data_IF_746919300012
#
_entry.id   IF_746919300012
#
_cell.length_a   1.000
_cell.length_b   1.000
_cell.length_c   1.000
_cell.angle_alpha   90.00
_cell.angle_beta   90.00
_cell.angle_gamma   90.00
#
_symmetry.space_group_name_H-M   'P 1'
#
loop_
_entity.id
_entity.type
_entity.pdbx_description
1 polymer ?
#
# COMPACT_ATOMS: atom_id res chain seq x y z
N UNK A 1 -17.24 -7.01 4.97
CA UNK A 1 -16.47 -7.66 4.34
C UNK A 1 -15.82 -5.94 4.09
N UNK A 2 -15.18 -5.53 4.90
CA UNK A 2 -14.23 -4.16 4.04
C UNK A 2 -13.16 -4.98 3.19
N UNK A 3 -12.67 -3.72 2.36
CA UNK A 3 -11.97 -3.76 1.53
C UNK A 3 -11.44 -2.39 1.11
N UNK A 4 -10.14 -2.29 1.40
CA UNK A 4 -9.57 -0.55 0.58
C UNK A 4 -8.97 -0.84 -0.64
N UNK A 5 -9.53 -0.04 -1.42
CA UNK A 5 -9.48 -0.32 -3.13
C UNK A 5 -8.36 0.89 -3.73
N UNK A 6 -7.14 0.56 -4.22
CA UNK A 6 -6.45 1.95 -4.30
C UNK A 6 -6.59 1.21 -5.97
N UNK A 7 -6.38 2.44 -6.73
CA UNK A 7 -6.75 2.45 -8.13
C UNK A 7 -6.01 3.75 -8.83
N UNK A 8 -4.86 2.31 -9.24
CA UNK A 8 -3.70 3.45 -10.19
C UNK A 8 -4.37 4.56 -11.48
N UNK A 9 -3.70 5.65 -11.23
CA UNK A 9 -4.53 6.80 -11.52
C UNK A 9 -3.79 7.12 -13.41
N UNK A 10 -2.86 6.07 -13.65
CA UNK A 10 -1.90 6.19 -15.35
C UNK A 10 -2.51 4.71 -15.65
N UNK A 11 -2.57 3.57 -15.06
CA UNK A 11 -2.94 2.17 -15.27
C UNK A 11 -3.71 1.84 -14.65
N UNK A 12 -4.08 0.41 -15.27
CA UNK A 12 -5.66 -0.35 -14.88
C UNK A 12 -5.05 -1.18 -14.02
N UNK A 13 -3.78 -1.16 -12.82
CA UNK A 13 -3.69 -1.41 -11.78
C UNK A 13 -4.46 -1.15 -10.62
N UNK A 14 -4.48 -2.08 -9.79
CA UNK A 14 -4.70 -1.72 -8.31
C UNK A 14 -4.37 -2.39 -7.38
N UNK A 15 -4.39 -1.99 -6.11
CA UNK A 15 -4.31 -2.56 -4.85
C UNK A 15 -5.09 -2.34 -4.05
N UNK A 16 -5.06 -3.90 -3.52
CA UNK A 16 -6.24 -3.84 -2.65
C UNK A 16 -6.02 -4.19 -1.07
N UNK A 17 -6.67 -3.64 -0.34
CA UNK A 17 -6.26 -4.26 1.12
C UNK A 17 -7.60 -5.46 1.76
N UNK A 18 -7.62 -6.80 1.94
CA UNK A 18 -8.73 -7.23 1.80
C UNK A 18 -8.47 -8.37 3.08
N UNK A 19 -9.82 -9.21 3.42
CA UNK A 19 -9.47 -10.51 4.67
C UNK A 19 -8.62 -10.21 5.71
N UNK A 20 -9.54 -9.02 6.41
CA UNK A 20 -8.66 -8.74 7.67
C UNK A 20 -9.14 -10.27 9.04
N UNK A 21 -8.50 -10.66 9.20
CA UNK A 21 -8.75 -11.55 10.53
C UNK A 21 -7.88 -10.52 11.72
N UNK A 22 -8.06 -11.18 12.76
CA UNK A 22 -7.73 -10.69 14.25
C UNK A 22 -6.10 -10.36 13.92
N UNK A 23 -5.23 -11.04 13.42
CA UNK A 23 -3.81 -10.44 13.32
C UNK A 23 -3.26 -10.47 11.72
N UNK A 24 -4.06 -10.85 11.12
CA UNK A 24 -3.73 -10.63 9.77
C UNK A 24 -4.66 -10.10 8.48
N UNK A 25 -3.95 -9.40 7.54
CA UNK A 25 -4.65 -8.60 6.62
C UNK A 25 -3.83 -9.30 5.05
N UNK A 26 -4.11 -9.76 3.78
CA UNK A 26 -3.85 -9.91 2.75
C UNK A 26 -4.32 -8.33 2.07
N UNK A 27 -2.80 -8.72 0.99
CA UNK A 27 -2.64 -7.62 0.22
C UNK A 27 -2.81 -8.07 -1.36
N UNK A 28 -3.09 -7.49 -1.84
CA UNK A 28 -3.84 -7.96 -3.57
C UNK A 28 -3.18 -6.79 -4.39
N UNK A 29 -2.42 -7.51 -5.27
CA UNK A 29 -2.15 -6.51 -6.86
C UNK A 29 -2.53 -7.06 -7.76
N UNK A 30 -3.40 -6.49 -8.49
CA UNK A 30 -3.61 -6.77 -10.10
C UNK A 30 -3.50 -6.14 -11.01
N UNK A 31 -2.95 -6.33 -12.16
CA UNK A 31 -2.55 -5.88 -13.00
C UNK A 31 -2.99 -6.34 -14.48
N UNK A 32 -2.72 -6.12 -15.40
CA UNK A 32 -3.18 -7.10 -16.87
C UNK A 32 -1.90 -7.64 -16.95
N UNK A 33 -0.77 -7.62 -16.50
CA UNK A 33 0.69 -7.82 -16.40
C UNK A 33 0.89 -9.07 -15.31
N UNK A 34 0.31 -8.65 -14.61
CA UNK A 34 1.25 -9.13 -13.12
C UNK A 34 -0.30 -9.21 -11.96
N UNK A 35 -0.75 -10.74 -11.51
CA UNK A 35 -0.72 -10.47 -10.26
C UNK A 35 -0.39 -10.91 -9.17
N UNK A 36 -0.80 -10.13 -7.84
CA UNK A 36 0.23 -10.63 -6.90
C UNK A 36 -0.68 -10.42 -5.30
N UNK A 37 -0.54 -11.46 -4.45
CA UNK A 37 -1.27 -11.88 -3.47
C UNK A 37 -0.10 -12.44 -2.02
N UNK A 38 -0.24 -11.71 -0.92
CA UNK A 38 0.30 -12.14 -0.21
C UNK A 38 -0.64 -12.21 1.38
N UNK A 39 -0.53 -13.02 1.88
CA UNK A 39 -1.18 -12.49 3.71
C UNK A 39 -0.18 -11.83 4.52
N UNK A 40 -0.29 -11.30 5.09
CA UNK A 40 0.73 -10.19 6.17
C UNK A 40 0.25 -9.39 7.49
N UNK A 41 1.14 -9.99 8.43
CA UNK A 41 0.94 -9.74 9.74
C UNK A 41 0.40 -8.45 10.37
N UNK A 42 -0.77 -7.98 10.38
CA UNK A 42 -0.98 -6.40 10.65
C UNK A 42 -1.34 -6.17 12.46
N UNK A 43 -0.80 -6.89 12.71
CA UNK A 43 -1.53 -6.79 14.78
C UNK A 43 -0.79 -5.41 14.97
N UNK A 44 0.43 -4.93 14.73
CA UNK A 44 1.06 -3.76 15.90
C UNK A 44 0.86 -2.81 14.54
N UNK A 45 1.18 -2.53 13.03
CA UNK A 45 1.52 -1.66 12.21
C UNK A 45 0.52 -1.30 11.42
N UNK A 46 -0.91 -1.53 11.30
CA UNK A 46 -2.10 -1.72 11.18
C UNK A 46 -2.05 0.66 11.07
N UNK A 47 -2.22 1.06 12.34
CA UNK A 47 -1.58 2.50 12.88
C UNK A 47 -0.92 3.21 11.58
N UNK A 48 0.70 2.28 11.84
CA UNK A 48 1.55 3.55 11.48
C UNK A 48 1.33 3.25 9.92
N UNK A 49 0.77 2.28 9.14
CA UNK A 49 0.02 1.84 7.98
C UNK A 49 -0.97 2.87 7.12
N UNK A 50 -1.98 3.39 8.35
CA UNK A 50 -2.60 4.56 8.37
C UNK A 50 -1.86 5.66 8.31
N UNK A 51 -1.42 6.04 9.17
CA UNK A 51 -0.41 7.53 9.39
C UNK A 51 0.23 7.20 8.01
N UNK A 52 0.65 6.76 7.31
CA UNK A 52 1.67 6.79 6.28
C UNK A 52 0.47 7.39 4.80
N UNK A 53 -0.54 6.56 5.07
CA UNK A 53 -1.38 6.93 3.71
C UNK A 53 -2.26 8.54 4.22
N UNK A 54 -2.61 8.80 5.68
CA UNK A 54 -2.47 10.22 6.08
C UNK A 54 -1.83 11.23 5.56
N UNK A 55 -0.33 10.95 5.94
CA UNK A 55 0.96 11.83 5.25
C UNK A 55 0.85 12.27 3.90
N UNK A 56 0.59 10.66 3.12
CA UNK A 56 0.75 10.96 1.55
C UNK A 56 -0.61 12.19 0.93
N UNK A 57 -1.53 11.64 1.82
CA UNK A 57 -2.96 12.55 1.54
C UNK A 57 -2.52 14.04 1.75
N UNK A 58 -1.88 14.34 3.37
CA UNK A 58 -1.95 15.59 3.79
C UNK A 58 -1.06 16.52 2.90
N UNK A 59 0.47 15.68 2.53
CA UNK A 59 1.48 16.55 1.55
C UNK A 59 1.39 16.01 0.21
N UNK A 60 0.19 15.90 -0.31
CA UNK A 60 -0.51 15.81 -1.39
C UNK A 60 0.70 16.79 -2.46
N UNK A 61 0.85 18.03 -2.20
CA UNK A 61 1.85 18.83 -3.09
C UNK A 61 3.51 18.73 -3.11
N UNK A 62 3.63 17.42 -2.28
CA UNK A 62 5.10 16.80 -2.21
C UNK A 62 5.78 17.34 -0.80
N UNK A 63 6.69 16.18 -0.79
CA UNK A 63 7.54 16.54 0.09
C UNK A 63 8.49 16.15 -0.77
N UNK A 64 10.22 16.30 0.20
CA UNK A 64 10.94 15.57 -0.16
C UNK A 64 11.72 14.33 1.00
N UNK A 65 12.49 13.77 -0.25
CA UNK A 65 12.52 12.42 0.35
C UNK A 65 11.39 11.04 0.23
N UNK A 66 11.74 10.25 -0.20
CA UNK A 66 10.88 8.56 -0.15
C UNK A 66 10.04 8.51 1.69
N UNK A 67 9.26 8.26 1.77
CA UNK A 67 8.34 7.98 2.78
C UNK A 67 8.39 6.24 2.69
N UNK A 68 8.87 5.43 3.67
CA UNK A 68 8.49 4.27 4.06
C UNK A 68 7.83 3.60 4.96
N UNK A 69 7.37 2.66 4.57
CA UNK A 69 6.79 1.87 5.27
C UNK A 69 6.87 0.43 5.04
N UNK A 70 7.14 -0.38 6.28
CA UNK A 70 7.06 -1.63 6.34
C UNK A 70 6.67 -2.48 7.32
N UNK A 71 6.40 -3.54 7.33
CA UNK A 71 5.77 -4.45 7.75
C UNK A 71 7.09 -5.01 9.29
N UNK A 72 6.16 -5.44 9.89
CA UNK A 72 7.55 -6.15 11.54
C UNK A 72 8.45 -7.44 10.76
N UNK A 73 7.57 -7.82 10.33
CA UNK A 73 7.77 -9.45 9.42
C UNK A 73 8.99 -9.13 7.99
N UNK A 74 8.98 -7.43 8.07
CA UNK A 74 9.75 -7.56 6.31
C UNK A 74 9.07 -7.84 5.09
N UNK A 75 7.66 -8.81 5.15
CA UNK A 75 6.90 -9.31 4.15
C UNK A 75 6.10 -8.17 3.56
N UNK A 76 6.39 -7.15 3.74
CA UNK A 76 5.67 -6.17 2.71
C UNK A 76 5.99 -5.07 3.38
N UNK A 77 6.71 -4.33 2.08
CA UNK A 77 7.31 -2.60 2.20
C UNK A 77 6.45 -1.69 0.76
N UNK A 78 6.28 -0.52 1.30
CA UNK A 78 5.49 0.45 0.77
C UNK A 78 6.54 1.70 0.59
N UNK A 79 6.57 1.89 -0.31
CA UNK A 79 7.42 3.71 -0.14
C UNK A 79 7.11 4.22 -0.93
N UNK A 80 6.73 5.75 -1.19
CA UNK A 80 5.92 6.79 -1.31
C UNK A 80 6.61 7.88 -1.97
N UNK A 81 6.85 8.34 -3.15
CA UNK A 81 7.86 9.35 -3.25
C UNK A 81 6.95 10.33 -4.31
N UNK A 82 6.63 11.27 -3.46
CA UNK A 82 6.06 12.44 -4.81
C UNK A 82 7.27 13.08 -5.77
N UNK A 83 6.76 13.75 -6.79
CA UNK A 83 7.36 14.69 -7.79
C UNK A 83 7.11 15.66 -7.87
N UNK A 84 7.68 16.86 -8.13
CA UNK A 84 7.54 18.03 -8.54
C UNK A 84 5.89 18.63 -8.96
N UNK A 85 5.64 17.53 -9.96
CA UNK A 85 4.69 17.24 -10.51
C UNK A 85 2.93 17.57 -10.12
N UNK A 86 3.49 16.83 -8.61
CA UNK A 86 1.90 16.35 -7.92
C UNK A 86 1.68 15.41 -7.71
N UNK A 87 2.36 14.43 -8.60
CA UNK A 87 2.27 13.12 -8.94
C UNK A 87 2.64 11.66 -7.95
N UNK A 88 2.03 11.30 -6.84
CA UNK A 88 2.86 10.33 -5.60
C UNK A 88 2.86 9.00 -6.03
N UNK A 89 4.22 9.12 -6.31
CA UNK A 89 4.54 7.42 -6.86
C UNK A 89 4.42 6.40 -6.01
N UNK A 90 3.83 5.22 -5.89
CA UNK A 90 3.67 4.70 -4.77
C UNK A 90 4.55 2.97 -5.11
N UNK A 91 5.64 2.79 -4.54
CA UNK A 91 5.87 1.23 -4.74
C UNK A 91 5.76 0.20 -3.63
N UNK A 92 5.32 -1.06 -4.21
CA UNK A 92 4.65 -1.88 -2.95
C UNK A 92 5.90 -2.99 -3.57
N UNK A 93 6.68 -3.54 -2.24
CA UNK A 93 7.56 -4.44 -2.25
C UNK A 93 6.77 -5.83 -1.47
N UNK A 94 6.89 -6.94 -1.70
CA UNK A 94 6.35 -8.29 -1.67
C UNK A 94 7.23 -9.25 -1.24
N UNK A 95 7.67 -9.81 0.04
CA UNK A 95 9.01 -10.66 0.09
C UNK A 95 8.76 -12.20 0.70
N UNK A 96 8.87 -13.12 0.62
CA UNK A 96 8.49 -14.46 1.09
C UNK A 96 10.07 -14.53 1.48
N UNK A 97 10.40 -14.74 2.97
CA UNK A 97 11.47 -15.07 3.62
C UNK A 97 11.53 -16.63 4.63
N UNK A 98 10.12 -16.30 4.83
CA UNK A 98 9.53 -17.80 5.39
C UNK A 98 9.16 -19.31 5.16
N UNK A 99 8.61 -18.88 3.71
CA UNK A 99 8.37 -19.99 3.25
C UNK A 99 9.53 -20.61 2.44
N UNK A 100 9.12 -22.24 1.85
CA UNK A 100 10.04 -22.72 0.85
C UNK A 100 10.72 -22.34 -0.41
N UNK A 101 9.76 -21.87 -0.56
CA UNK A 101 10.48 -20.83 -2.15
C UNK A 101 10.74 -19.56 -1.62
N UNK A 102 11.67 -18.74 -1.56
CA UNK A 102 12.00 -17.44 -1.26
C UNK A 102 11.71 -16.76 -2.62
N UNK A 103 11.29 -15.70 -2.22
CA UNK A 103 10.75 -15.10 -3.71
C UNK A 103 10.87 -13.09 -2.77
N UNK A 104 10.64 -12.54 -4.20
CA UNK A 104 10.50 -10.86 -3.40
C UNK A 104 10.13 -10.27 -5.00
N UNK A 105 8.92 -9.47 -4.84
CA UNK A 105 8.50 -8.62 -6.44
C UNK A 105 8.24 -7.33 -5.97
N UNK A 106 8.08 -6.51 -6.45
CA UNK A 106 8.45 -4.86 -6.46
C UNK A 106 7.95 -4.49 -7.86
N UNK A 107 5.99 -3.91 -7.40
CA UNK A 107 5.64 -3.76 -8.79
C UNK A 107 5.51 -1.59 -8.15
N UNK A 108 5.18 -0.57 -9.16
CA UNK A 108 4.91 0.94 -8.81
C UNK A 108 3.29 1.10 -9.13
N UNK A 109 2.53 1.75 -8.19
CA UNK A 109 1.81 2.52 -8.51
C UNK A 109 1.77 3.88 -8.53
N UNK A 110 1.08 4.26 -9.70
CA UNK A 110 1.11 6.11 -9.22
C UNK A 110 -0.27 6.63 -9.24
N UNK A 111 -0.31 7.38 -8.15
CA UNK A 111 -1.04 8.06 -7.44
C UNK A 111 -1.66 9.54 -7.86
N UNK A 112 -2.38 9.65 -8.41
CA UNK A 112 -2.66 11.39 -8.19
C UNK A 112 -3.24 11.96 -7.11
N UNK A 113 -2.77 13.15 -6.67
CA UNK A 113 -3.41 14.17 -5.97
C UNK A 113 -4.83 14.12 -5.57
N UNK A 114 -5.37 14.04 -6.56
CA UNK A 114 -7.30 13.86 -5.95
C UNK A 114 -7.36 12.47 -5.77
N UNK A 115 -7.06 11.50 -5.76
CA UNK A 115 -6.91 9.88 -5.15
C UNK A 115 -6.38 9.78 -3.65
N UNK A 116 -5.89 10.58 -3.44
CA UNK A 116 -4.37 10.09 -1.80
C UNK A 116 -5.84 10.24 -0.51
N UNK A 117 -6.84 11.73 -0.72
CA UNK A 117 -7.69 11.47 0.42
C UNK A 117 -8.06 10.61 0.36
N UNK A 118 -8.99 9.95 -0.66
CA UNK A 118 -9.82 8.99 -0.67
C UNK A 118 -9.58 7.77 -0.50
N UNK A 119 -8.14 7.53 -0.95
CA UNK A 119 -7.18 6.21 -0.54
C UNK A 119 -6.57 6.10 0.79
N UNK A 120 -6.55 7.10 1.70
CA UNK A 120 -6.27 7.63 2.93
C UNK A 120 -7.73 7.13 3.84
N UNK A 121 -8.75 7.74 3.51
CA UNK A 121 -9.93 7.55 4.00
C UNK A 121 -10.57 5.83 3.96
N UNK A 122 -10.38 5.31 2.89
CA UNK A 122 -10.57 3.63 2.76
C UNK A 122 -9.74 3.38 3.70
N UNK A 123 -8.31 3.62 3.92
CA UNK A 123 -7.58 2.20 4.46
C UNK A 123 -7.67 2.98 5.78
N UNK A 124 -7.87 3.95 6.58
CA UNK A 124 -8.54 4.31 7.37
C UNK A 124 -9.52 3.73 8.00
N UNK A 125 -10.82 3.25 7.19
CA UNK A 125 -12.27 2.81 7.58
C UNK A 125 -11.37 1.04 7.25
N UNK A 126 -11.05 0.64 6.74
CA UNK A 126 -10.90 -1.00 6.72
C UNK A 126 -9.61 -1.27 7.86
N UNK A 127 -8.61 -0.38 8.88
CA UNK A 127 -8.05 -0.51 9.54
C UNK A 127 -8.46 -0.29 10.67
N UNK A 128 -9.45 0.45 11.17
CA UNK A 128 -10.61 1.12 12.19
C UNK A 128 -11.33 0.28 12.94
N UNK A 129 -12.17 -0.67 11.54
CA UNK A 129 -13.15 -1.57 11.74
C UNK A 129 -12.39 -3.08 12.05
#
# INVERSE_FOLDING_TARGET
>A
MDAAVIKSGSTSASLTFCERDADYFSVRYDSPAVKLEKRVWGYTDCDLLVNFFEFIAKEWKGWQGPQVWTSIEGELELTATSDKLGHVMLNIKVSEFDGPELWSSSVSLVLEASQTERVAKSVKAFFAN
#
